data_IF_513481969217
#
_entry.id   IF_513481969217
#
_cell.length_a   1.000
_cell.length_b   1.000
_cell.length_c   1.000
_cell.angle_alpha   90.00
_cell.angle_beta   90.00
_cell.angle_gamma   90.00
#
_symmetry.space_group_name_H-M   'P 1'
#
loop_
_entity.id
_entity.type
_entity.pdbx_description
1 polymer ?
#
# COMPACT_ATOMS: atom_id res chain seq x y z
N UNK A 1 2.04 35.34 -3.41
CA UNK A 1 2.45 34.62 -2.42
C UNK A 1 1.60 33.25 -2.65
N UNK A 2 2.12 31.68 -2.58
CA UNK A 2 1.18 30.59 -2.55
C UNK A 2 0.73 30.34 -1.43
N UNK A 3 -0.59 30.46 -0.76
CA UNK A 3 -1.33 29.91 0.16
C UNK A 3 -0.87 28.42 0.42
N UNK A 4 0.25 28.37 1.36
CA UNK A 4 0.24 27.07 1.87
C UNK A 4 -0.83 26.20 1.74
N UNK A 5 -0.96 25.26 0.92
CA UNK A 5 -2.19 24.22 1.12
C UNK A 5 -2.35 23.77 2.15
N UNK A 6 -2.85 23.90 3.01
CA UNK A 6 -3.63 23.66 4.77
C UNK A 6 -3.97 22.04 3.84
N UNK A 7 -3.25 20.73 3.90
CA UNK A 7 -3.44 19.74 3.71
C UNK A 7 -4.98 19.21 5.26
N UNK A 8 -5.79 18.68 4.86
CA UNK A 8 -6.84 18.60 6.16
C UNK A 8 -6.82 17.02 5.86
N UNK A 9 -6.49 16.11 4.76
CA UNK A 9 -6.95 14.96 4.49
C UNK A 9 -5.44 14.46 3.99
N UNK A 10 -5.42 12.83 4.92
CA UNK A 10 -3.98 11.94 4.53
C UNK A 10 -4.77 10.93 3.65
N UNK A 11 -4.47 10.45 2.58
CA UNK A 11 -4.86 9.03 2.05
C UNK A 11 -3.26 8.17 1.98
N UNK A 12 -3.52 6.63 2.50
CA UNK A 12 -2.23 6.45 2.74
C UNK A 12 -2.37 5.11 1.95
N UNK A 13 -1.39 4.43 0.82
CA UNK A 13 -1.24 3.27 0.35
C UNK A 13 -1.10 2.24 1.53
N UNK A 14 -1.46 0.66 1.39
CA UNK A 14 -1.03 0.45 2.73
C UNK A 14 -0.21 -0.53 2.77
N UNK A 15 0.42 -1.80 1.95
CA UNK A 15 1.32 -2.61 1.88
C UNK A 15 2.57 -2.05 0.94
N UNK A 16 3.40 -1.80 1.99
CA UNK A 16 4.76 -0.97 1.58
C UNK A 16 4.79 0.06 2.10
N UNK A 17 3.55 0.77 2.78
CA UNK A 17 3.93 2.11 3.38
C UNK A 17 3.35 1.77 4.57
N UNK A 18 2.37 1.28 5.01
CA UNK A 18 2.16 1.46 6.45
C UNK A 18 2.42 -0.30 6.85
N UNK A 19 1.91 -1.24 5.78
CA UNK A 19 2.87 -2.71 6.38
C UNK A 19 3.34 -3.21 5.27
N UNK A 20 4.70 -3.86 6.18
CA UNK A 20 5.92 -4.48 5.41
C UNK A 20 5.44 -5.67 4.42
N UNK A 21 4.98 -5.56 3.16
CA UNK A 21 4.55 -6.74 2.71
C UNK A 21 6.04 -7.71 2.15
N UNK A 22 6.69 -7.12 2.32
CA UNK A 22 8.09 -8.18 1.38
C UNK A 22 8.67 -8.68 2.61
N UNK A 23 8.56 -8.37 4.03
CA UNK A 23 8.76 -9.68 5.19
C UNK A 23 7.57 -10.40 5.11
N UNK A 24 6.46 -9.80 5.25
CA UNK A 24 4.93 -10.58 5.11
C UNK A 24 5.29 -11.40 3.95
N UNK A 25 5.56 -11.55 2.44
CA UNK A 25 5.40 -12.13 1.79
C UNK A 25 7.02 -13.39 2.05
N UNK A 26 8.04 -13.43 2.70
CA UNK A 26 8.63 -14.27 2.57
C UNK A 26 8.63 -15.35 4.14
N UNK A 27 8.21 -14.79 5.32
CA UNK A 27 7.26 -15.55 6.29
C UNK A 27 6.25 -16.45 5.47
N UNK A 28 5.70 -15.45 5.33
CA UNK A 28 3.98 -16.35 4.62
C UNK A 28 4.20 -17.75 3.64
N UNK A 29 5.47 -17.80 2.90
CA UNK A 29 5.84 -18.13 1.66
C UNK A 29 6.23 -19.68 2.90
N UNK A 30 7.27 -18.96 3.29
CA UNK A 30 8.10 -20.12 4.36
C UNK A 30 7.61 -20.77 5.31
N UNK A 31 6.15 -20.61 5.59
CA UNK A 31 4.84 -21.19 6.77
C UNK A 31 3.89 -21.96 5.66
N UNK A 32 3.82 -21.68 4.52
CA UNK A 32 2.91 -21.98 3.82
C UNK A 32 2.99 -22.97 2.86
N UNK A 33 4.28 -22.64 1.98
CA UNK A 33 4.82 -23.33 0.84
C UNK A 33 5.58 -24.65 1.68
N UNK A 34 6.86 -23.60 2.14
CA UNK A 34 7.94 -24.93 2.90
C UNK A 34 9.11 -24.96 1.81
N UNK A 35 10.08 -25.54 1.74
CA UNK A 35 10.88 -25.38 1.00
C UNK A 35 11.46 -24.82 0.04
N UNK A 36 11.06 -23.65 0.44
CA UNK A 36 11.40 -22.93 -0.98
C UNK A 36 12.53 -22.14 -1.30
N UNK A 37 13.21 -22.31 -2.45
CA UNK A 37 14.86 -22.06 -2.69
C UNK A 37 15.41 -20.86 -3.05
N UNK A 38 14.28 -19.65 -3.16
CA UNK A 38 14.48 -18.53 -3.24
C UNK A 38 14.45 -17.70 -1.26
N UNK A 39 14.75 -16.92 -1.54
CA UNK A 39 14.58 -15.30 -0.01
C UNK A 39 14.85 -14.27 -0.88
N UNK A 40 14.72 -13.24 -0.10
CA UNK A 40 15.41 -11.77 -0.22
C UNK A 40 14.96 -11.35 -1.70
N UNK A 41 15.69 -10.28 -1.84
CA UNK A 41 15.16 -9.53 -3.74
C UNK A 41 14.90 -10.62 -5.05
N UNK A 42 15.86 -11.97 -4.43
CA UNK A 42 15.35 -12.87 -5.68
C UNK A 42 14.35 -13.37 -5.58
N UNK A 43 13.47 -13.56 -4.56
CA UNK A 43 12.17 -14.24 -4.26
C UNK A 43 10.98 -12.83 -4.74
N UNK A 44 10.88 -11.71 -4.25
CA UNK A 44 10.58 -10.52 -4.26
C UNK A 44 10.13 -10.27 -5.50
N UNK A 45 11.26 -10.28 -6.12
CA UNK A 45 11.25 -9.74 -8.06
C UNK A 45 10.33 -10.93 -8.63
N UNK A 46 10.87 -12.16 -8.43
CA UNK A 46 9.99 -13.00 -8.99
C UNK A 46 8.39 -12.89 -8.46
N UNK A 47 8.00 -12.69 -7.17
CA UNK A 47 6.77 -12.86 -6.67
C UNK A 47 5.99 -11.12 -7.31
N UNK A 48 6.52 -10.17 -7.33
CA UNK A 48 6.60 -9.16 -8.42
C UNK A 48 5.73 -9.10 -9.57
N UNK A 49 6.97 -9.51 -10.01
CA UNK A 49 6.70 -9.78 -11.93
C UNK A 49 5.30 -11.24 -12.13
N UNK A 50 5.15 -12.00 -11.16
CA UNK A 50 4.23 -13.07 -10.98
C UNK A 50 3.10 -12.30 -10.95
N UNK A 51 2.73 -11.39 -9.85
CA UNK A 51 1.65 -10.63 -9.15
C UNK A 51 1.15 -9.52 -10.48
N UNK A 52 2.04 -9.00 -10.72
CA UNK A 52 1.32 -8.28 -11.82
C UNK A 52 0.59 -8.89 -13.26
N UNK A 53 1.29 -10.03 -13.71
CA UNK A 53 0.58 -10.86 -14.62
C UNK A 53 -0.63 -11.43 -14.24
N UNK A 54 -1.57 -11.23 -12.76
CA UNK A 54 -2.30 -11.64 -12.31
C UNK A 54 -3.23 -10.47 -12.30
N UNK A 55 -2.96 -9.35 -12.50
CA UNK A 55 -3.42 -8.20 -12.21
C UNK A 55 -4.03 -7.36 -13.48
N UNK A 56 -3.42 -8.39 -14.63
CA UNK A 56 -3.77 -7.78 -15.97
C UNK A 56 -5.63 -7.53 -16.25
N UNK A 57 -6.26 -8.18 -15.60
CA UNK A 57 -8.02 -8.32 -15.38
C UNK A 57 -8.45 -8.09 -13.71
N UNK A 58 -9.02 -7.33 -13.45
CA UNK A 58 -9.63 -7.38 -12.31
C UNK A 58 -10.22 -8.63 -11.57
N UNK A 59 -9.97 -9.11 -10.74
CA UNK A 59 -10.60 -9.75 -9.85
C UNK A 59 -10.37 -9.81 -8.69
N UNK A 60 -11.11 -10.61 -7.52
CA UNK A 60 -10.52 -10.60 -6.01
C UNK A 60 -9.15 -10.86 -5.94
N UNK A 61 -8.42 -9.78 -5.00
CA UNK A 61 -7.34 -9.84 -4.59
C UNK A 61 -6.72 -11.37 -3.85
N UNK A 62 -7.40 -11.82 -3.04
CA UNK A 62 -7.30 -12.88 -2.55
C UNK A 62 -6.79 -14.33 -3.93
N UNK A 63 -7.52 -14.01 -4.72
CA UNK A 63 -7.82 -15.13 -6.10
C UNK A 63 -6.08 -14.60 -6.46
N UNK A 64 -5.79 -13.33 -6.90
CA UNK A 64 -4.57 -12.54 -7.16
C UNK A 64 -3.45 -13.71 -6.61
N UNK A 65 -3.37 -13.35 -5.26
CA UNK A 65 -2.46 -13.93 -4.36
C UNK A 65 -2.38 -15.65 -4.72
N UNK A 66 -3.56 -16.13 -4.55
CA UNK A 66 -3.60 -17.69 -5.01
C UNK A 66 -2.90 -18.05 -6.19
N UNK A 67 -3.17 -17.72 -7.47
CA UNK A 67 -2.65 -17.79 -9.09
C UNK A 67 -1.03 -17.53 -8.77
N UNK A 68 -1.15 -16.26 -7.93
CA UNK A 68 0.36 -15.58 -7.99
C UNK A 68 1.40 -16.61 -7.41
N UNK A 69 0.83 -17.33 -6.35
CA UNK A 69 1.99 -18.27 -5.57
C UNK A 69 1.86 -20.06 -6.26
N UNK A 70 1.02 -19.99 -7.16
CA UNK A 70 0.60 -21.05 -7.58
C UNK A 70 1.35 -21.05 -9.02
N UNK A 71 1.57 -20.05 -9.92
CA UNK A 71 2.50 -19.73 -11.04
C UNK A 71 4.05 -19.88 -11.06
N UNK A 72 4.19 -19.40 -9.66
CA UNK A 72 5.32 -19.53 -9.07
C UNK A 72 6.20 -20.99 -8.62
N UNK A 73 5.38 -21.82 -8.86
CA UNK A 73 5.73 -23.04 -8.37
C UNK A 73 7.08 -23.60 -9.09
N UNK A 74 7.62 -23.66 -10.12
CA UNK A 74 8.78 -24.15 -10.87
C UNK A 74 10.11 -22.65 -10.26
N UNK A 75 9.69 -21.48 -10.21
CA UNK A 75 10.66 -20.46 -9.71
C UNK A 75 10.63 -20.63 -8.18
N UNK A 76 10.12 -21.37 -7.53
CA UNK A 76 10.37 -21.57 -6.11
C UNK A 76 10.61 -23.07 -5.72
N UNK A 77 10.91 -23.31 -6.67
CA UNK A 77 11.65 -24.79 -6.72
C UNK A 77 10.86 -26.19 -6.05
N UNK A 78 9.58 -25.91 -5.79
CA UNK A 78 8.28 -26.61 -4.97
C UNK A 78 7.34 -26.68 -5.84
N UNK A 79 6.26 -27.58 -5.50
CA UNK A 79 4.78 -27.69 -5.57
C UNK A 79 4.11 -27.04 -4.87
N UNK A 80 3.35 -26.08 -5.38
CA UNK A 80 2.57 -25.13 -4.63
C UNK A 80 1.23 -25.84 -4.82
N UNK A 81 0.56 -26.54 -3.85
CA UNK A 81 -0.81 -26.87 -3.73
C UNK A 81 -1.86 -25.90 -3.36
N UNK A 82 -3.07 -25.77 -3.93
CA UNK A 82 -3.95 -25.14 -4.00
C UNK A 82 -4.53 -24.71 -2.47
N UNK A 83 -4.29 -25.42 -1.66
CA UNK A 83 -4.35 -25.43 -0.26
C UNK A 83 -3.25 -24.19 0.16
N UNK A 84 -2.30 -24.79 0.20
CA UNK A 84 -0.98 -23.69 0.77
C UNK A 84 -1.31 -22.35 0.01
N UNK A 85 -1.37 -22.26 -1.38
CA UNK A 85 -1.96 -20.73 -2.23
C UNK A 85 -2.97 -20.32 -1.45
N UNK A 86 -4.39 -21.06 -0.70
CA UNK A 86 -5.26 -20.74 0.13
C UNK A 86 -5.15 -19.66 0.87
N UNK A 87 -4.05 -20.68 1.64
CA UNK A 87 -3.28 -20.42 3.07
C UNK A 87 -2.61 -19.50 3.25
N UNK A 88 -1.39 -19.21 1.79
CA UNK A 88 -0.87 -17.95 1.64
C UNK A 88 -1.89 -16.98 1.39
N UNK A 89 -2.88 -16.45 0.66
CA UNK A 89 -3.86 -15.51 0.46
C UNK A 89 -4.21 -15.29 1.35
N UNK A 90 -4.42 -15.84 2.72
CA UNK A 90 -5.36 -15.50 3.59
C UNK A 90 -4.48 -14.46 4.57
N UNK A 91 -3.59 -14.96 4.35
CA UNK A 91 -2.11 -14.23 5.74
C UNK A 91 -1.96 -13.02 5.41
N UNK A 92 -2.42 -12.48 4.39
CA UNK A 92 -2.59 -10.99 4.31
C UNK A 92 -2.50 -9.71 5.74
N UNK A 93 -3.64 -10.07 6.33
CA UNK A 93 -3.76 -9.96 7.98
C UNK A 93 -2.58 -9.61 8.41
N UNK A 94 -1.52 -10.47 8.46
CA UNK A 94 -0.80 -10.99 9.51
C UNK A 94 0.87 -10.88 9.23
N UNK A 95 1.08 -9.39 7.71
CA UNK A 95 2.36 -9.09 7.37
C UNK A 95 2.37 -8.19 8.23
N UNK A 96 3.71 -7.85 8.42
CA UNK A 96 4.14 -6.83 10.19
C UNK A 96 3.67 -5.48 9.60
N UNK A 97 3.00 -4.76 10.50
CA UNK A 97 3.56 -3.46 10.21
C UNK A 97 5.10 -2.85 10.66
N UNK A 98 4.84 -1.85 9.83
CA UNK A 98 6.22 -1.04 10.13
C UNK A 98 6.26 -0.21 11.19
N UNK A 99 7.26 -0.10 11.97
CA UNK A 99 7.31 0.55 13.42
C UNK A 99 6.96 1.74 13.56
N UNK A 100 6.88 2.98 12.61
CA UNK A 100 6.75 3.67 12.60
C UNK A 100 4.92 3.98 12.40
N UNK A 101 4.31 2.64 11.85
CA UNK A 101 2.77 3.52 11.09
C UNK A 101 1.82 3.53 12.77
N UNK A 102 1.90 3.07 13.36
CA UNK A 102 0.84 3.14 14.44
C UNK A 102 0.34 4.57 15.60
N UNK A 103 2.05 5.02 15.62
CA UNK A 103 2.56 6.18 16.39
C UNK A 103 1.98 7.22 15.54
N UNK A 104 2.24 7.43 13.74
CA UNK A 104 1.91 8.35 12.95
C UNK A 104 0.73 8.35 12.53
N UNK A 105 -0.19 7.37 12.62
CA UNK A 105 -1.38 7.47 12.47
C UNK A 105 -2.19 8.25 13.59
N UNK A 106 -1.89 7.64 15.35
CA UNK A 106 -2.59 8.19 16.11
C UNK A 106 -2.14 9.84 16.04
N UNK A 107 -1.06 9.84 15.78
CA UNK A 107 -0.49 11.69 15.83
C UNK A 107 -1.08 11.95 15.13
N UNK A 108 -1.46 12.21 13.90
CA UNK A 108 -2.03 12.81 12.82
C UNK A 108 -3.42 12.62 12.97
N UNK A 109 -4.01 12.23 13.77
CA UNK A 109 -5.10 11.96 14.22
C UNK A 109 -5.61 13.07 15.24
N UNK A 110 -4.60 13.29 16.12
CA UNK A 110 -4.48 14.00 16.92
C UNK A 110 -4.27 15.43 16.62
N UNK A 111 -3.71 15.67 15.69
CA UNK A 111 -2.89 17.26 14.88
C UNK A 111 -4.76 17.23 13.91
N UNK A 112 -5.65 16.64 13.99
CA UNK A 112 -7.20 16.56 13.29
C UNK A 112 -6.86 16.39 11.87
N UNK A 113 -6.05 15.91 11.31
CA UNK A 113 -6.12 14.86 10.31
C UNK A 113 -7.11 13.80 9.84
N UNK A 114 -8.11 13.92 8.57
CA UNK A 114 -8.71 12.75 8.49
C UNK A 114 -7.31 11.37 7.90
N UNK A 115 -7.95 10.53 7.77
CA UNK A 115 -6.68 9.22 7.57
C UNK A 115 -7.81 8.07 6.63
N UNK A 116 -7.19 8.05 5.67
CA UNK A 116 -7.74 6.85 4.76
C UNK A 116 -7.15 6.10 4.20
N UNK A 117 -7.40 5.04 3.71
CA UNK A 117 -6.59 3.97 3.43
C UNK A 117 -7.26 3.42 1.78
N UNK A 118 -5.95 3.71 1.06
CA UNK A 118 -6.30 3.20 -0.99
C UNK A 118 -5.27 2.21 -0.89
N UNK A 119 -6.29 0.75 -1.05
CA UNK A 119 -5.34 -0.14 -0.97
C UNK A 119 -5.77 -1.04 -2.52
N UNK A 120 -4.98 -1.62 -2.82
CA UNK A 120 -5.05 -2.45 -3.85
C UNK A 120 -5.71 -4.17 -3.11
N UNK A 121 -6.83 -4.21 -2.68
CA UNK A 121 -7.01 -5.44 -1.46
C UNK A 121 -8.27 -5.48 -1.64
N UNK A 122 -8.64 -6.61 -1.38
CA UNK A 122 -10.25 -7.84 -0.46
C UNK A 122 -10.82 -6.19 0.66
N UNK A 123 -11.79 -6.35 0.72
CA UNK A 123 -12.36 -5.28 1.87
C UNK A 123 -11.78 -6.12 3.15
N UNK A 124 -12.51 -7.58 3.27
CA UNK A 124 -12.34 -8.18 4.64
C UNK A 124 -10.67 -8.73 4.87
N UNK A 125 -9.46 -8.57 3.54
CA UNK A 125 -8.21 -8.55 4.12
C UNK A 125 -8.06 -7.35 4.57
N UNK A 126 -8.02 -6.13 4.52
CA UNK A 126 -7.87 -4.42 4.61
C UNK A 126 -8.39 -4.73 6.21
N UNK A 127 -10.07 -4.84 6.00
CA UNK A 127 -10.40 -4.91 7.80
C UNK A 127 -9.92 -5.29 8.67
N UNK A 128 -9.69 -6.65 8.19
CA UNK A 128 -8.73 -7.20 9.40
C UNK A 128 -7.64 -6.91 9.92
N UNK A 129 -6.77 -6.55 8.94
CA UNK A 129 -5.73 -6.03 8.45
C UNK A 129 -5.59 -4.75 9.70
N UNK A 130 -6.18 -3.71 9.80
CA UNK A 130 -6.50 -2.60 10.35
C UNK A 130 -7.31 -3.08 11.99
N UNK A 131 -8.07 -4.23 12.09
CA UNK A 131 -8.03 -4.51 13.24
C UNK A 131 -6.97 -4.93 14.07
N UNK A 132 -6.45 -6.01 13.32
CA UNK A 132 -4.99 -6.80 13.87
C UNK A 132 -3.96 -5.87 14.40
N UNK A 133 -3.71 -4.67 13.30
CA UNK A 133 -2.86 -3.82 13.75
C UNK A 133 -3.02 -2.39 14.45
N UNK A 134 -4.42 -2.32 14.67
CA UNK A 134 -4.69 -1.21 15.36
C UNK A 134 -4.63 0.11 14.34
N UNK A 135 -4.63 -0.23 13.28
CA UNK A 135 -4.58 1.31 12.61
C UNK A 135 -6.08 2.16 12.76
N UNK A 136 -5.13 3.53 13.50
CA UNK A 136 -6.37 4.38 13.42
C UNK A 136 -6.44 5.52 12.20
N UNK A 137 -7.69 4.86 11.74
CA UNK A 137 -8.17 5.55 10.22
C UNK A 137 -9.30 5.82 10.52
N UNK A 138 -10.04 6.50 9.20
CA UNK A 138 -11.43 7.29 9.58
C UNK A 138 -12.03 6.30 8.57
N UNK A 139 -11.63 5.61 7.64
CA UNK A 139 -12.05 5.05 6.56
C UNK A 139 -11.20 4.56 5.31
N UNK A 140 -11.68 3.76 4.73
CA UNK A 140 -11.00 3.58 3.29
C UNK A 140 -11.57 3.20 2.23
N UNK A 141 -10.89 2.75 1.28
CA UNK A 141 -11.52 2.45 -0.37
C UNK A 141 -10.31 1.19 -0.93
N UNK A 142 -11.08 0.17 -1.22
CA UNK A 142 -10.55 -0.68 -2.03
C UNK A 142 -10.20 -1.04 -3.34
N UNK A 143 -9.56 -2.26 -3.71
CA UNK A 143 -9.94 -2.85 -5.07
C UNK A 143 -11.08 -3.14 -5.58
N UNK A 144 -11.55 -3.81 -4.10
CA UNK A 144 -12.67 -4.75 -4.93
C UNK A 144 -14.06 -3.75 -4.32
N UNK A 145 -14.10 -2.61 -3.61
CA UNK A 145 -14.83 -1.52 -3.89
C UNK A 145 -15.18 -0.74 -5.10
N UNK A 146 -13.69 -0.68 -5.58
CA UNK A 146 -14.09 -0.03 -7.14
C UNK A 146 -13.88 -0.99 -8.42
N UNK A 147 -13.58 -2.18 -8.35
CA UNK A 147 -13.58 -3.02 -9.69
C UNK A 147 -12.70 -2.59 -10.42
N UNK A 148 -11.47 -2.12 -9.48
CA UNK A 148 -10.29 -2.10 -10.37
C UNK A 148 -8.59 -1.69 -9.71
N UNK A 149 -7.94 -2.09 -10.00
CA UNK A 149 -6.78 -1.63 -9.22
C UNK A 149 -5.85 -0.39 -9.40
N UNK A 150 -4.94 0.01 -8.81
CA UNK A 150 -3.95 1.39 -8.82
C UNK A 150 -3.17 0.74 -9.63
N UNK A 151 -2.79 1.25 -10.96
CA UNK A 151 -2.53 3.28 -11.20
C UNK A 151 -3.96 3.76 -11.54
N UNK A 152 -5.15 3.14 -11.35
CA UNK A 152 -6.32 3.44 -12.10
C UNK A 152 -6.89 4.56 -10.88
N UNK A 153 -7.49 5.66 -11.62
CA UNK A 153 -8.13 6.53 -10.91
C UNK A 153 -9.18 6.22 -9.63
N UNK A 154 -10.03 5.02 -10.05
CA UNK A 154 -10.96 4.93 -9.25
C UNK A 154 -10.67 4.65 -7.83
N UNK A 155 -9.41 4.54 -6.84
CA UNK A 155 -9.44 5.00 -5.48
C UNK A 155 -9.66 5.82 -4.90
N UNK A 156 -8.83 7.03 -5.87
CA UNK A 156 -8.97 8.62 -5.41
C UNK A 156 -10.36 8.81 -5.78
N UNK A 157 -10.99 9.00 -6.81
CA UNK A 157 -12.28 9.15 -7.27
C UNK A 157 -13.45 8.73 -6.26
N UNK A 158 -13.41 7.36 -6.13
CA UNK A 158 -14.21 7.16 -4.69
C UNK A 158 -13.95 7.96 -3.52
N UNK A 159 -12.47 7.98 -3.03
CA UNK A 159 -12.51 8.80 -2.20
C UNK A 159 -13.04 10.04 -2.18
N UNK A 160 -13.02 10.78 -2.97
CA UNK A 160 -13.17 12.23 -3.35
C UNK A 160 -14.76 12.28 -3.05
N UNK A 161 -15.75 11.24 -3.46
CA UNK A 161 -16.90 11.25 -3.69
C UNK A 161 -17.51 10.74 -2.22
N UNK A 162 -16.84 10.02 -1.32
CA UNK A 162 -16.87 9.44 -0.28
C UNK A 162 -17.24 10.46 1.06
N UNK A 163 -16.11 11.80 0.51
CA UNK A 163 -15.58 12.36 1.65
C UNK A 163 -15.95 13.91 1.38
N UNK A 164 -16.08 13.92 0.27
CA UNK A 164 -16.45 15.71 0.03
C UNK A 164 -15.15 16.58 0.00
N UNK A 165 -14.03 15.95 -0.06
CA UNK A 165 -12.58 16.47 0.10
C UNK A 165 -12.45 17.59 -1.73
N UNK A 166 -11.36 18.34 -1.29
CA UNK A 166 -11.26 19.24 -2.47
C UNK A 166 -9.72 18.35 -2.81
N UNK A 167 -9.18 18.36 -3.86
CA UNK A 167 -7.90 18.13 -4.41
C UNK A 167 -6.79 18.71 -3.45
N UNK A 168 -7.17 20.03 -3.17
CA UNK A 168 -6.09 20.66 -2.75
C UNK A 168 -5.89 20.53 -0.95
N UNK A 169 -6.39 19.96 -0.70
CA UNK A 169 -7.08 19.59 0.49
C UNK A 169 -6.22 17.86 1.00
N UNK A 170 -5.65 17.31 -0.12
CA UNK A 170 -5.32 16.09 0.02
C UNK A 170 -4.25 15.91 -0.23
N UNK A 171 -3.25 15.22 1.13
CA UNK A 171 -1.82 14.60 0.85
C UNK A 171 -2.17 13.21 0.79
N UNK A 172 -1.46 12.76 -0.57
CA UNK A 172 -1.34 10.88 -0.77
C UNK A 172 0.19 10.82 -0.64
N UNK A 173 0.09 10.05 0.62
CA UNK A 173 1.20 9.05 0.99
C UNK A 173 1.14 7.55 0.64
N UNK A 174 2.56 7.42 0.10
CA UNK A 174 2.52 6.26 -0.46
C UNK A 174 4.36 5.52 -0.63
N UNK A 175 4.32 4.49 -0.44
CA UNK A 175 5.72 4.01 -0.95
C UNK A 175 6.26 3.56 -2.25
N UNK A 176 5.16 2.92 -2.87
CA UNK A 176 4.72 2.56 -4.72
C UNK A 176 4.75 3.71 -5.43
N UNK A 177 6.08 3.93 -6.24
CA UNK A 177 5.75 5.15 -7.48
C UNK A 177 5.09 4.49 -8.64
N UNK A 178 4.92 3.25 -8.88
CA UNK A 178 3.75 2.53 -9.96
C UNK A 178 2.73 2.85 -9.90
N UNK A 179 2.21 2.72 -8.45
CA UNK A 179 0.51 2.23 -8.24
C UNK A 179 0.38 3.81 -7.87
N UNK A 180 0.78 4.79 -7.13
CA UNK A 180 0.36 5.70 -6.64
C UNK A 180 0.94 6.82 -6.68
N UNK A 181 2.51 7.23 -6.52
CA UNK A 181 3.23 8.58 -6.84
C UNK A 181 2.87 9.64 -8.51
N UNK A 182 2.91 8.49 -8.85
CA UNK A 182 3.05 8.82 -10.50
C UNK A 182 1.43 9.00 -11.35
N UNK A 183 0.95 8.06 -11.00
CA UNK A 183 -0.74 8.70 -10.63
C UNK A 183 -1.12 9.76 -9.99
N UNK A 184 -0.81 9.90 -8.75
CA UNK A 184 -1.15 11.14 -7.99
C UNK A 184 -0.62 12.45 -8.80
N UNK A 185 0.94 12.87 -9.46
CA UNK A 185 1.19 13.78 -10.26
C UNK A 185 0.44 14.21 -11.44
N UNK A 186 -0.38 12.96 -11.73
CA UNK A 186 -0.88 12.94 -13.11
C UNK A 186 -2.70 13.14 -12.57
N UNK A 187 -2.81 13.04 -12.27
CA UNK A 187 -4.10 13.58 -11.27
C UNK A 187 -4.27 15.01 -10.64
N UNK A 188 -2.92 16.02 -10.76
CA UNK A 188 -2.66 16.83 -9.78
C UNK A 188 -2.87 16.83 -8.48
N UNK A 189 -2.29 15.73 -7.83
CA UNK A 189 -2.79 15.55 -6.63
C UNK A 189 -1.04 15.54 -5.75
N UNK A 190 -0.89 16.31 -4.71
CA UNK A 190 0.16 16.27 -3.55
C UNK A 190 0.26 15.07 -3.38
N UNK A 191 1.48 14.11 -3.16
CA UNK A 191 2.12 13.32 -2.99
C UNK A 191 3.39 12.93 -1.85
N UNK A 192 3.29 12.34 -0.88
CA UNK A 192 4.42 12.49 -0.19
C UNK A 192 4.98 11.18 -0.73
N UNK A 193 6.10 10.70 -0.77
CA UNK A 193 6.80 9.44 -1.14
C UNK A 193 7.62 9.04 0.02
N UNK A 194 7.27 7.79 0.79
CA UNK A 194 7.49 7.41 1.65
C UNK A 194 9.00 5.78 1.19
N UNK A 195 9.63 6.52 0.74
CA UNK A 195 10.77 6.17 -0.36
C UNK A 195 12.01 4.78 1.22
N UNK A 196 10.88 4.15 1.89
CA UNK A 196 11.47 2.47 2.76
C UNK A 196 12.52 2.11 2.09
N UNK A 197 13.05 1.94 0.42
CA UNK A 197 13.82 0.71 0.42
C UNK A 197 14.65 1.64 -0.64
N UNK A 198 15.02 2.77 -0.53
CA UNK A 198 15.81 4.19 -1.14
C UNK A 198 16.31 3.98 -2.93
N UNK A 199 15.12 3.50 -3.32
CA UNK A 199 15.14 3.36 -4.72
C UNK A 199 15.00 4.90 -5.34
N UNK A 200 16.09 4.48 -6.36
CA UNK A 200 15.61 5.36 -7.35
C UNK A 200 14.61 6.45 -7.92
N UNK A 201 14.58 8.02 -7.70
CA UNK A 201 13.15 8.69 -8.44
C UNK A 201 13.17 8.49 -9.67
N UNK A 202 12.31 7.53 -10.00
CA UNK A 202 11.83 6.87 -11.70
C UNK A 202 11.18 8.72 -12.23
N UNK A 203 11.81 8.32 -13.27
CA UNK A 203 11.20 9.15 -14.07
C UNK A 203 9.55 9.43 -14.35
N UNK A 204 8.78 10.58 -14.24
CA UNK A 204 7.55 11.13 -14.22
C UNK A 204 7.08 11.22 -12.83
N UNK A 205 7.50 10.84 -11.67
CA UNK A 205 7.24 11.23 -10.43
C UNK A 205 7.57 12.38 -9.89
N UNK A 206 6.81 12.76 -9.80
CA UNK A 206 7.13 14.58 -9.10
C UNK A 206 6.41 14.39 -7.08
N UNK A 207 6.56 14.23 -6.31
CA UNK A 207 6.65 14.51 -5.43
C UNK A 207 6.41 15.66 -4.36
N UNK A 208 5.61 15.58 -3.55
CA UNK A 208 5.20 16.88 -2.96
C UNK A 208 6.22 16.73 -1.34
N UNK A 209 6.58 15.64 -0.81
CA UNK A 209 7.49 14.96 -0.05
C UNK A 209 8.28 13.94 -0.65
N UNK A 210 9.49 13.94 -0.24
CA UNK A 210 10.20 12.40 -0.65
C UNK A 210 11.01 12.38 1.11
N UNK A 211 10.59 11.06 1.53
CA UNK A 211 11.32 10.79 2.98
C UNK A 211 11.33 9.54 3.12
N UNK A 212 12.10 8.81 4.11
CA UNK A 212 12.70 7.45 3.82
C UNK A 212 11.29 6.37 4.96
N UNK A 213 10.93 7.22 5.92
CA UNK A 213 10.01 6.94 6.67
C UNK A 213 8.69 7.93 7.12
N UNK A 214 7.45 7.28 8.33
CA UNK A 214 6.87 7.82 7.94
C UNK A 214 7.08 9.26 9.54
N UNK A 215 7.76 9.22 10.31
CA UNK A 215 8.51 9.69 11.52
C UNK A 215 9.25 11.23 10.75
N UNK A 216 9.86 10.61 9.71
CA UNK A 216 10.29 12.01 8.96
C UNK A 216 9.32 13.26 8.69
N UNK A 217 7.97 11.83 7.97
CA UNK A 217 6.96 12.99 7.38
C UNK A 217 6.49 13.79 8.19
N UNK A 218 6.16 13.08 9.39
CA UNK A 218 5.06 13.73 10.38
C UNK A 218 5.97 15.39 10.89
N UNK A 219 7.25 15.45 11.21
CA UNK A 219 8.66 16.36 11.16
C UNK A 219 8.24 17.34 9.75
N UNK A 220 7.79 17.10 8.78
CA UNK A 220 8.05 18.12 7.46
C UNK A 220 6.73 18.34 7.64
N UNK A 221 5.69 18.16 8.11
CA UNK A 221 4.30 18.09 8.16
C UNK A 221 4.21 19.10 9.25
N UNK A 222 4.86 19.83 10.48
CA UNK A 222 4.63 20.02 11.45
C UNK A 222 5.46 21.39 10.97
N UNK A 223 6.47 21.23 10.66
CA UNK A 223 7.22 22.63 9.78
C UNK A 223 6.38 23.35 9.00
N UNK A 224 5.45 22.57 8.48
CA UNK A 224 4.42 23.35 7.33
C UNK A 224 3.54 24.24 8.04
N UNK A 225 3.40 23.64 9.50
CA UNK A 225 1.94 24.19 10.14
C UNK A 225 2.61 25.58 11.29
N UNK A 226 3.86 25.80 11.58
CA UNK A 226 3.92 26.58 12.06
C UNK A 226 4.95 27.39 11.47
#
# INVERSE_FOLDING_TARGET
MHEAARFTHLTFDCYGTLIDWRTGIERELARTVGGVNLSGPRLLAAYVEAEKAQEATYKKYREVLRETVVSMSGTLGVTVTDAAAREFASSVPRWPAFADTAEFLREMGSKGFKRYILSNVDNDLLEETIRRHGLEVDGFVTAEEVGSYKPKPGHWERFFLKTGAKREELLHVAQSTYHDIIPAHHMGLAAAWVNRYHEPMPQGASPTFVTDNLAHLAELLDEMSA
#
